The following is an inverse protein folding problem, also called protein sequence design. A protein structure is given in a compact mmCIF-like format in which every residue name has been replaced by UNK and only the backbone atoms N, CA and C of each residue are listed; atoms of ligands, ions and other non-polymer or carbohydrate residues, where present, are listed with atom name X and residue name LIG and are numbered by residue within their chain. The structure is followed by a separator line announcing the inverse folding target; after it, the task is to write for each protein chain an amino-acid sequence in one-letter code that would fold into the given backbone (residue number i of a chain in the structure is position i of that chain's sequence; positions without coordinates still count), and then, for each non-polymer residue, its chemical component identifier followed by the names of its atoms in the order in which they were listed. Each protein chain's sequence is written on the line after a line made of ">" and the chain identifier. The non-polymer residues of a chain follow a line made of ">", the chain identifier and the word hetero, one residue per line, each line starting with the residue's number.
data_IF_896037540757
#
_entry.id   IF_896037540757
#
_cell.length_a   1.000
_cell.length_b   1.000
_cell.length_c   1.000
_cell.angle_alpha   90.00
_cell.angle_beta   90.00
_cell.angle_gamma   90.00
#
_symmetry.space_group_name_H-M   'P 1'
#
loop_
_entity.id
_entity.type
_entity.pdbx_description
1 polymer ?
#
# COMPACT_ATOMS: atom_id res chain seq x y z
N UNK A 1 16.15 13.33 -17.08
CA UNK A 1 16.65 13.04 -17.77
C UNK A 1 16.07 12.92 -19.45
N UNK A 2 15.90 13.10 -20.11
CA UNK A 2 14.90 12.72 -21.32
C UNK A 2 16.55 12.02 -21.66
N UNK A 3 16.83 10.30 -21.88
CA UNK A 3 17.18 9.54 -22.92
C UNK A 3 16.35 9.37 -23.89
N UNK A 4 15.92 9.96 -25.31
CA UNK A 4 15.69 9.71 -26.67
C UNK A 4 16.47 7.67 -26.59
N UNK A 5 15.44 7.02 -26.28
CA UNK A 5 16.03 5.61 -26.66
C UNK A 5 15.99 4.86 -28.07
N UNK A 6 16.97 4.84 -28.92
CA UNK A 6 17.28 4.68 -30.04
C UNK A 6 16.81 2.67 -29.72
N UNK A 7 15.69 2.64 -30.09
CA UNK A 7 15.52 1.13 -30.00
C UNK A 7 15.37 0.50 -31.87
N UNK A 8 15.17 -0.75 -31.42
CA UNK A 8 15.22 -1.50 -32.97
C UNK A 8 14.29 -1.39 -33.30
N UNK A 9 14.38 -1.52 -35.15
CA UNK A 9 12.85 -1.87 -36.02
C UNK A 9 11.67 -2.06 -35.09
N UNK A 10 12.32 -3.38 -34.61
CA UNK A 10 11.28 -4.79 -34.08
C UNK A 10 10.60 -4.40 -33.56
N UNK A 11 11.51 -3.82 -31.90
CA UNK A 11 11.35 -3.33 -30.72
C UNK A 11 10.03 -2.51 -30.67
N UNK A 12 10.42 -1.07 -31.73
CA UNK A 12 8.98 -0.02 -32.06
C UNK A 12 7.63 -0.42 -32.58
N UNK A 13 7.97 -1.83 -33.54
CA UNK A 13 6.77 -2.34 -33.60
C UNK A 13 5.88 -2.97 -32.91
N UNK A 14 6.51 -3.78 -31.84
CA UNK A 14 5.91 -4.24 -30.64
C UNK A 14 5.39 -3.18 -29.58
N UNK A 15 6.44 -2.26 -29.14
CA UNK A 15 5.54 -1.23 -28.42
C UNK A 15 3.94 -0.61 -29.09
N UNK A 16 4.42 -0.27 -30.60
CA UNK A 16 3.10 -0.08 -31.45
C UNK A 16 2.00 -1.19 -31.17
N UNK A 17 2.65 -2.19 -31.76
CA UNK A 17 1.21 -3.29 -30.80
C UNK A 17 1.13 -3.26 -29.23
N UNK A 18 1.70 -3.25 -28.63
CA UNK A 18 1.17 -2.58 -27.08
C UNK A 18 0.66 -1.91 -26.94
N UNK A 19 0.44 -0.76 -27.44
CA UNK A 19 -0.03 0.65 -27.43
C UNK A 19 -1.53 0.43 -28.11
N UNK A 20 -1.35 -0.09 -29.52
CA UNK A 20 -2.84 -0.30 -29.97
C UNK A 20 -3.45 -1.44 -29.28
N UNK A 21 -3.04 -2.48 -28.42
CA UNK A 21 -3.81 -3.37 -27.56
C UNK A 21 -4.75 -2.66 -26.58
N UNK A 22 -4.13 -1.56 -25.67
CA UNK A 22 -4.24 -1.09 -24.84
C UNK A 22 -5.23 0.31 -24.84
N UNK A 23 -5.10 0.79 -26.57
CA UNK A 23 -5.93 2.16 -26.42
C UNK A 23 -7.15 2.03 -26.41
N UNK A 24 -7.91 1.11 -26.56
CA UNK A 24 -9.70 0.75 -26.21
C UNK A 24 -9.88 0.14 -24.80
N UNK A 25 -8.88 -0.17 -24.00
CA UNK A 25 -9.78 -0.77 -22.30
C UNK A 25 -8.45 -1.05 -21.40
N UNK A 26 -8.25 -1.73 -20.33
CA UNK A 26 -7.49 -1.37 -19.54
C UNK A 26 -7.20 -3.29 -19.67
N UNK A 27 -6.14 -3.25 -18.64
CA UNK A 27 -5.55 -4.90 -18.31
C UNK A 27 -6.60 -5.76 -17.84
N UNK A 28 -7.66 -5.06 -17.06
CA UNK A 28 -8.34 -5.90 -15.91
C UNK A 28 -9.57 -6.01 -17.20
N UNK A 29 -10.05 -5.37 -17.98
CA UNK A 29 -10.73 -5.76 -19.20
C UNK A 29 -10.74 -6.45 -20.01
N UNK A 30 -9.42 -6.90 -20.76
CA UNK A 30 -8.77 -7.63 -21.55
C UNK A 30 -8.45 -9.30 -20.51
N UNK A 31 -7.82 -9.18 -19.53
CA UNK A 31 -8.02 -10.35 -18.30
C UNK A 31 -9.44 -10.77 -18.74
N UNK A 32 -10.54 -10.03 -18.09
CA UNK A 32 -12.02 -10.32 -17.67
C UNK A 32 -12.21 -11.12 -19.17
N UNK A 33 -12.03 -10.08 -20.54
CA UNK A 33 -12.29 -11.22 -21.83
C UNK A 33 -11.72 -12.25 -22.47
N UNK A 34 -10.70 -12.35 -21.50
CA UNK A 34 -9.60 -13.66 -21.76
C UNK A 34 -10.84 -14.70 -21.19
N UNK A 35 -11.16 -14.40 -19.95
CA UNK A 35 -11.79 -15.22 -18.74
C UNK A 35 -12.73 -15.87 -19.52
N UNK A 36 -13.51 -14.88 -19.90
CA UNK A 36 -15.06 -15.19 -20.31
C UNK A 36 -14.70 -15.50 -22.16
N UNK A 37 -13.89 -15.65 -22.74
CA UNK A 37 -13.36 -16.41 -23.85
C UNK A 37 -13.05 -18.04 -23.67
N UNK A 38 -12.21 -18.31 -22.14
CA UNK A 38 -12.36 -19.87 -21.49
C UNK A 38 -13.36 -20.04 -21.20
N UNK A 39 -14.07 -19.39 -20.52
CA UNK A 39 -15.48 -19.88 -19.23
C UNK A 39 -16.56 -19.26 -19.89
N UNK A 40 -17.54 -19.30 -20.71
CA UNK A 40 -18.30 -18.31 -21.51
C UNK A 40 -19.53 -18.35 -20.10
N UNK A 41 -20.14 -17.38 -19.67
CA UNK A 41 -21.32 -17.67 -18.55
C UNK A 41 -22.24 -18.04 -19.12
N UNK A 42 -23.44 -18.52 -18.72
CA UNK A 42 -24.13 -18.88 -18.96
C UNK A 42 -25.73 -18.36 -19.06
N UNK A 43 -25.86 -16.83 -18.45
CA UNK A 43 -26.69 -16.02 -18.18
C UNK A 43 -26.72 -15.14 -19.71
N UNK A 44 -28.12 -15.05 -20.10
CA UNK A 44 -28.76 -14.34 -21.21
C UNK A 44 -28.94 -12.92 -21.30
N UNK A 45 -28.27 -12.30 -20.20
CA UNK A 45 -27.71 -10.79 -20.45
C UNK A 45 -26.06 -10.87 -20.67
N UNK A 46 -25.23 -12.14 -21.46
CA UNK A 46 -23.32 -12.29 -21.39
C UNK A 46 -22.78 -11.19 -22.42
N UNK A 47 -22.15 -10.77 -21.82
CA UNK A 47 -20.85 -10.19 -22.64
C UNK A 47 -19.72 -11.76 -23.48
N UNK A 48 -20.58 -12.33 -23.26
CA UNK A 48 -19.61 -13.78 -23.48
C UNK A 48 -19.12 -13.66 -25.21
N UNK A 49 -17.92 -13.62 -25.56
CA UNK A 49 -16.77 -13.71 -26.70
C UNK A 49 -17.67 -14.11 -27.65
N UNK A 50 -18.34 -15.37 -27.32
CA UNK A 50 -18.72 -16.47 -28.25
C UNK A 50 -20.09 -15.65 -28.83
N UNK A 51 -21.11 -14.68 -28.23
CA UNK A 51 -21.87 -14.13 -27.95
C UNK A 51 -22.09 -12.94 -28.70
N UNK A 52 -20.59 -12.35 -29.27
CA UNK A 52 -19.89 -11.15 -29.64
C UNK A 52 -18.78 -11.36 -30.98
N UNK A 53 -18.87 -12.33 -32.08
CA UNK A 53 -18.04 -12.58 -33.03
C UNK A 53 -17.05 -11.42 -33.26
N UNK A 54 -17.80 -10.68 -33.58
CA UNK A 54 -16.73 -9.60 -33.77
C UNK A 54 -15.91 -8.72 -33.27
N UNK A 55 -16.07 -8.77 -31.94
CA UNK A 55 -15.50 -8.55 -30.86
C UNK A 55 -14.57 -9.59 -30.40
N UNK A 56 -14.78 -11.21 -30.41
CA UNK A 56 -13.48 -11.71 -30.02
C UNK A 56 -12.56 -12.00 -31.41
N UNK A 57 -12.88 -11.92 -32.92
CA UNK A 57 -11.75 -11.64 -33.86
C UNK A 57 -11.36 -10.55 -34.14
N UNK A 58 -11.66 -9.33 -33.09
CA UNK A 58 -10.88 -8.12 -33.14
C UNK A 58 -10.22 -8.63 -31.97
N UNK A 59 -10.19 -9.31 -30.84
CA UNK A 59 -9.51 -8.85 -29.60
C UNK A 59 -8.52 -9.90 -30.07
N UNK A 60 -8.60 -11.31 -30.59
CA UNK A 60 -7.48 -12.22 -31.08
C UNK A 60 -6.59 -11.39 -31.84
N UNK A 61 -6.97 -10.70 -33.12
CA UNK A 61 -6.19 -9.66 -34.07
C UNK A 61 -5.57 -8.95 -33.43
N UNK A 62 -5.82 -8.23 -32.48
CA UNK A 62 -4.92 -7.42 -31.14
C UNK A 62 -3.75 -8.36 -30.86
N UNK A 63 -4.25 -9.57 -30.26
CA UNK A 63 -3.32 -10.14 -29.20
C UNK A 63 -2.22 -11.03 -30.40
N UNK A 64 -2.67 -10.89 -31.15
CA UNK A 64 -1.33 -12.04 -32.17
C UNK A 64 -0.30 -11.25 -32.87
N UNK A 65 -0.28 -10.03 -32.86
CA UNK A 65 1.13 -9.26 -33.09
C UNK A 65 2.03 -8.91 -31.52
N UNK A 66 0.94 -8.95 -30.53
CA UNK A 66 1.73 -8.80 -29.63
C UNK A 66 2.55 -10.50 -29.19
N UNK A 67 2.01 -11.32 -29.81
CA UNK A 67 2.31 -12.65 -29.45
C UNK A 67 4.02 -12.72 -30.58
N UNK A 68 3.69 -12.35 -32.37
CA UNK A 68 4.64 -12.39 -33.06
C UNK A 68 6.19 -11.47 -32.87
N UNK A 69 5.79 -10.28 -32.13
CA UNK A 69 7.21 -9.72 -31.99
C UNK A 69 7.41 -10.03 -30.73
N UNK A 70 6.80 -10.50 -29.95
CA UNK A 70 7.33 -10.92 -28.70
C UNK A 70 8.51 -11.98 -28.82
N UNK A 71 7.75 -13.07 -29.88
CA UNK A 71 9.06 -14.39 -30.18
C UNK A 71 10.09 -13.70 -31.15
N UNK A 72 9.57 -12.84 -32.17
CA UNK A 72 11.04 -11.79 -32.83
C UNK A 72 11.79 -11.41 -32.17
N UNK A 73 11.56 -10.80 -30.77
CA UNK A 73 12.44 -9.71 -29.97
C UNK A 73 13.07 -10.36 -29.19
N UNK A 74 12.23 -11.55 -28.49
CA UNK A 74 13.37 -11.95 -27.25
C UNK A 74 13.50 -14.00 -27.71
N UNK A 75 13.33 -14.10 -28.28
CA UNK A 75 13.28 -15.77 -29.03
C UNK A 75 14.66 -15.84 -30.21
N UNK A 76 13.78 -14.45 -31.03
CA UNK A 76 14.59 -14.93 -32.33
C UNK A 76 15.52 -13.69 -32.88
N UNK A 77 16.20 -12.91 -32.21
CA UNK A 77 16.48 -11.48 -32.49
C UNK A 77 17.49 -11.21 -31.18
N UNK A 78 18.64 -10.73 -31.78
CA UNK A 78 19.56 -10.31 -30.75
C UNK A 78 18.94 -9.09 -29.85
N UNK A 79 18.64 -9.29 -28.46
CA UNK A 79 18.09 -8.93 -27.25
C UNK A 79 18.47 -6.86 -27.77
N UNK A 80 17.80 -6.42 -27.88
CA UNK A 80 17.49 -4.87 -27.87
C UNK A 80 17.95 -4.63 -26.57
N UNK A 81 19.60 -4.37 -26.12
CA UNK A 81 19.76 -4.34 -24.73
C UNK A 81 19.32 -2.85 -24.45
N UNK A 82 18.86 -2.12 -24.92
CA UNK A 82 18.52 -0.71 -24.62
C UNK A 82 17.02 -0.47 -24.09
N UNK A 83 16.07 -1.82 -24.85
CA UNK A 83 14.79 -1.46 -24.50
C UNK A 83 14.47 -2.77 -23.20
N UNK A 84 15.49 -3.63 -23.15
CA UNK A 84 15.71 -4.56 -21.66
C UNK A 84 16.21 -3.80 -20.78
N UNK A 85 16.99 -3.25 -21.00
CA UNK A 85 17.19 -1.94 -19.77
C UNK A 85 15.65 -0.92 -19.50
N UNK A 86 15.10 -0.50 -20.22
CA UNK A 86 14.06 0.21 -20.06
C UNK A 86 13.14 -0.49 -19.46
N UNK A 87 12.85 -1.59 -19.90
CA UNK A 87 11.55 -2.40 -18.87
C UNK A 87 11.59 -3.00 -17.69
N UNK A 88 13.45 -2.92 -17.19
CA UNK A 88 14.07 -3.60 -16.34
C UNK A 88 13.73 -2.72 -15.24
N UNK A 89 13.54 -2.87 -13.94
CA UNK A 89 13.69 -2.34 -12.95
C UNK A 89 14.18 -2.49 -11.68
N UNK A 90 14.94 -2.18 -10.63
CA UNK A 90 15.07 -2.73 -9.36
C UNK A 90 13.94 -2.71 -8.37
N UNK A 91 14.41 -3.48 -6.94
CA UNK A 91 13.44 -3.80 -6.31
C UNK A 91 12.78 -2.75 -5.69
N UNK A 92 13.46 -1.15 -5.38
CA UNK A 92 12.75 -0.47 -4.35
C UNK A 92 11.99 0.57 -5.79
N UNK A 93 12.15 0.49 -6.61
CA UNK A 93 11.57 1.07 -8.06
C UNK A 93 9.95 0.10 -8.22
N UNK A 94 10.18 -0.87 -7.70
CA UNK A 94 9.21 -1.93 -8.12
C UNK A 94 8.06 -1.60 -6.49
N UNK A 95 8.66 -1.38 -5.57
CA UNK A 95 7.86 -1.24 -4.55
C UNK A 95 7.05 -0.05 -4.99
N UNK A 96 7.71 0.93 -5.71
CA UNK A 96 7.59 2.80 -6.17
C UNK A 96 5.99 2.31 -7.17
N UNK A 97 6.49 1.01 -8.10
CA UNK A 97 5.23 0.97 -9.13
C UNK A 97 4.07 0.29 -8.45
N UNK A 98 3.83 -0.56 -7.34
CA UNK A 98 3.21 -1.12 -6.62
C UNK A 98 1.74 0.61 -5.89
N UNK A 99 2.49 1.15 -5.54
CA UNK A 99 1.41 2.46 -5.32
C UNK A 99 1.29 3.36 -6.42
N UNK A 100 1.66 3.69 -7.46
CA UNK A 100 1.59 4.62 -8.67
C UNK A 100 0.71 4.06 -9.33
N UNK A 101 0.77 2.82 -9.72
CA UNK A 101 -0.11 1.72 -10.76
C UNK A 101 -1.18 1.64 -10.75
N UNK A 102 -2.00 2.16 -11.45
CA UNK A 102 -3.69 1.62 -10.90
C UNK A 102 -3.68 0.30 -11.21
N UNK A 103 -3.38 -0.40 -11.65
CA UNK A 103 -3.24 -1.93 -11.97
C UNK A 103 -1.85 -2.51 -11.65
N UNK A 104 -1.83 -3.63 -10.57
CA UNK A 104 -0.21 -3.84 -10.13
C UNK A 104 -0.23 -5.79 -10.38
N UNK A 105 0.07 -6.03 -11.70
CA UNK A 105 0.29 -7.27 -12.13
C UNK A 105 0.31 -7.85 -10.91
N UNK A 106 -0.33 -9.43 -10.98
CA UNK A 106 -0.96 -10.51 -10.09
C UNK A 106 -0.67 -11.67 -10.72
N UNK A 107 -0.10 -12.11 -11.71
CA UNK A 107 0.31 -13.25 -12.10
C UNK A 107 1.81 -13.50 -12.74
N UNK A 108 2.30 -12.17 -12.42
CA UNK A 108 3.84 -12.35 -12.05
C UNK A 108 4.71 -12.19 -10.86
N UNK A 109 5.80 -13.15 -10.99
CA UNK A 109 6.65 -12.97 -9.48
C UNK A 109 6.73 -11.53 -9.65
N UNK A 110 8.03 -11.27 -8.37
CA UNK A 110 8.77 -10.46 -8.10
C UNK A 110 9.69 -10.20 -9.34
N UNK A 111 10.69 -11.35 -9.36
CA UNK A 111 11.73 -11.37 -10.43
C UNK A 111 10.69 -11.27 -11.74
N UNK A 112 9.76 -11.96 -11.99
CA UNK A 112 9.13 -11.36 -13.53
C UNK A 112 9.02 -10.13 -13.81
N UNK A 113 8.04 -9.40 -11.95
CA UNK A 113 7.96 -7.32 -12.85
C UNK A 113 9.39 -7.01 -12.93
N UNK A 114 10.31 -7.49 -11.95
CA UNK A 114 11.90 -7.09 -12.42
C UNK A 114 12.31 -6.68 -13.83
N UNK A 115 11.64 -7.60 -14.28
CA UNK A 115 12.41 -8.06 -15.71
C UNK A 115 11.05 -8.67 -16.38
N UNK A 116 10.75 -7.88 -16.95
CA UNK A 116 8.93 -9.25 -18.17
C UNK A 116 9.42 -9.58 -19.03
N UNK A 117 11.25 -9.56 -19.69
CA UNK A 117 12.04 -11.01 -20.22
C UNK A 117 11.80 -12.10 -19.91
N UNK A 118 11.59 -12.21 -19.00
CA UNK A 118 11.94 -13.67 -18.27
C UNK A 118 10.19 -14.46 -18.68
N UNK A 119 9.35 -13.38 -18.45
CA UNK A 119 7.98 -14.17 -19.31
C UNK A 119 8.46 -14.64 -20.65
N UNK A 120 8.68 -13.66 -21.59
CA UNK A 120 8.74 -14.19 -22.81
C UNK A 120 9.49 -15.59 -23.20
N UNK A 121 10.98 -15.31 -22.70
CA UNK A 121 11.73 -16.51 -22.52
C UNK A 121 11.34 -17.65 -21.98
N UNK A 122 10.45 -17.78 -20.55
CA UNK A 122 9.61 -19.02 -20.51
C UNK A 122 8.72 -19.55 -21.10
N UNK A 123 7.54 -18.70 -21.87
CA UNK A 123 6.71 -18.74 -22.54
C UNK A 123 7.19 -19.51 -24.01
N UNK A 124 8.46 -19.19 -24.68
CA UNK A 124 8.89 -19.66 -25.91
C UNK A 124 9.93 -20.58 -25.74
N UNK A 125 10.56 -21.31 -24.26
CA UNK A 125 11.24 -22.10 -23.84
C UNK A 125 10.26 -23.77 -24.19
N UNK A 126 9.02 -23.57 -23.79
CA UNK A 126 8.35 -24.60 -23.45
C UNK A 126 7.36 -24.71 -25.08
N UNK A 127 7.05 -23.47 -25.73
CA UNK A 127 6.20 -23.65 -26.94
C UNK A 127 6.92 -23.19 -28.14
N UNK A 128 7.09 -23.90 -29.23
CA UNK A 128 7.49 -23.51 -30.62
C UNK A 128 6.06 -22.40 -31.16
N UNK A 129 7.32 -21.27 -31.73
CA UNK A 129 6.09 -20.17 -32.01
C UNK A 129 5.07 -20.42 -33.18
N UNK A 130 5.41 -21.38 -34.08
CA UNK A 130 4.22 -22.10 -35.06
C UNK A 130 3.02 -22.83 -34.59
N UNK A 131 3.45 -23.74 -33.41
CA UNK A 131 2.40 -24.12 -32.44
C UNK A 131 1.33 -23.62 -31.80
N UNK A 132 2.07 -22.41 -31.34
CA UNK A 132 1.38 -21.20 -30.47
C UNK A 132 0.13 -20.53 -31.43
N UNK A 133 0.65 -19.91 -32.59
CA UNK A 133 -0.59 -19.25 -33.53
C UNK A 133 -0.91 -20.50 -33.67
N UNK A 134 -1.02 -21.61 -34.11
CA UNK A 134 -2.04 -22.72 -34.46
C UNK A 134 -2.97 -23.20 -33.16
N UNK A 135 -2.70 -23.03 -32.23
CA UNK A 135 -3.74 -23.52 -30.84
C UNK A 135 -4.65 -21.86 -30.66
N UNK A 136 -4.37 -20.75 -30.63
CA UNK A 136 -4.41 -19.87 -31.00
C UNK A 136 -6.32 -19.39 -32.19
N UNK A 137 -5.42 -20.15 -32.71
CA UNK A 137 -6.35 -19.79 -34.13
C UNK A 137 -7.55 -21.32 -33.96
N UNK A 138 -7.46 -22.48 -33.47
CA UNK A 138 -7.97 -23.03 -32.45
C UNK A 138 -9.05 -23.04 -32.06
N UNK A 139 -8.34 -22.24 -31.13
CA UNK A 139 -9.31 -21.76 -29.53
C UNK A 139 -10.12 -20.59 -30.50
N UNK A 140 -9.76 -19.50 -31.77
CA UNK A 140 -10.86 -18.87 -31.75
C UNK A 140 -11.84 -19.69 -32.71
N UNK A 141 -11.78 -20.60 -33.69
CA UNK A 141 -12.20 -21.32 -34.31
C UNK A 141 -13.62 -21.82 -33.50
N UNK A 142 -13.15 -22.73 -32.27
CA UNK A 142 -13.92 -23.04 -31.43
C UNK A 142 -14.59 -21.93 -30.35
N UNK A 143 -14.63 -20.93 -30.11
CA UNK A 143 -15.12 -19.90 -29.78
C UNK A 143 -16.17 -19.24 -30.60
N UNK A 144 -16.02 -19.54 -31.65
CA UNK A 144 -16.52 -18.60 -32.70
C UNK A 144 -17.90 -20.07 -33.48
N UNK A 145 -17.45 -21.04 -33.40
CA UNK A 145 -18.37 -22.36 -33.46
C UNK A 145 -18.97 -22.60 -32.36
N UNK A 146 -18.81 -22.07 -31.31
CA UNK A 146 -19.77 -22.55 -30.06
C UNK A 146 -19.46 -23.66 -29.62
N UNK A 147 -17.81 -24.58 -29.72
CA UNK A 147 -17.45 -25.99 -29.28
C UNK A 147 -16.72 -26.12 -28.30
N UNK A 148 -16.16 -24.84 -27.03
CA UNK A 148 -15.86 -25.34 -26.21
C UNK A 148 -16.25 -26.29 -25.01
N UNK A 149 -15.65 -27.50 -25.44
CA UNK A 149 -16.10 -28.29 -24.08
C UNK A 149 -14.86 -28.76 -23.04
N UNK A 150 -15.62 -29.42 -22.24
CA UNK A 150 -14.81 -29.77 -21.01
C UNK A 150 -13.72 -30.83 -21.57
N UNK A 151 -13.05 -30.66 -22.58
CA UNK A 151 -11.97 -31.87 -23.18
C UNK A 151 -10.79 -30.76 -23.60
N UNK A 152 -11.02 -29.35 -23.63
CA UNK A 152 -10.12 -28.52 -23.70
C UNK A 152 -9.03 -28.17 -22.86
N UNK A 153 -9.35 -28.91 -21.52
CA UNK A 153 -8.49 -28.46 -20.09
C UNK A 153 -6.92 -29.19 -20.08
N UNK A 154 -6.74 -29.90 -20.98
CA UNK A 154 -5.03 -30.14 -21.21
C UNK A 154 -4.30 -29.03 -22.02
N UNK A 155 -4.55 -28.60 -23.16
CA UNK A 155 -3.31 -27.97 -23.97
C UNK A 155 -3.95 -26.64 -23.70
N UNK A 156 -4.98 -25.95 -23.79
CA UNK A 156 -5.45 -24.74 -23.94
C UNK A 156 -5.16 -23.91 -22.30
N UNK A 157 -5.16 -24.71 -21.49
CA UNK A 157 -5.14 -24.22 -19.75
C UNK A 157 -3.36 -23.90 -20.17
N UNK A 158 -3.00 -24.56 -20.20
CA UNK A 158 -1.07 -23.44 -20.49
C UNK A 158 -0.91 -22.46 -21.34
N UNK A 159 -1.88 -22.40 -22.19
CA UNK A 159 -1.92 -21.53 -23.70
C UNK A 159 -2.41 -20.48 -22.69
N UNK A 160 -3.75 -20.56 -21.78
CA UNK A 160 -4.45 -19.40 -21.55
C UNK A 160 -4.12 -18.83 -20.54
N UNK A 161 -3.22 -19.48 -19.63
CA UNK A 161 -2.54 -19.34 -18.12
C UNK A 161 -1.20 -17.94 -18.93
N UNK A 162 -0.75 -18.84 -19.65
CA UNK A 162 1.15 -17.89 -20.76
C UNK A 162 0.32 -16.70 -21.08
N UNK A 163 -1.42 -16.55 -21.65
CA UNK A 163 -1.88 -15.69 -22.77
C UNK A 163 -1.74 -14.74 -20.90
N UNK A 164 -2.31 -14.49 -20.20
CA UNK A 164 -2.21 -13.73 -19.46
C UNK A 164 -1.06 -13.27 -18.96
N UNK A 165 -0.27 -14.01 -18.06
CA UNK A 165 1.23 -13.51 -18.21
C UNK A 165 1.84 -12.77 -19.22
N UNK A 166 1.78 -12.85 -19.83
CA UNK A 166 1.89 -12.03 -21.43
C UNK A 166 1.41 -10.55 -21.17
N UNK A 167 -0.01 -10.84 -21.66
CA UNK A 167 -0.76 -9.31 -21.41
C UNK A 167 -0.41 -8.35 -20.23
N UNK A 168 0.09 -9.07 -18.50
CA UNK A 168 0.12 -8.53 -17.53
C UNK A 168 1.54 -8.42 -17.80
N UNK A 169 2.66 -8.84 -18.46
CA UNK A 169 3.80 -7.92 -18.81
C UNK A 169 4.15 -7.15 -20.18
N UNK A 170 2.90 -6.84 -21.38
CA UNK A 170 2.77 -6.01 -21.81
C UNK A 170 2.34 -4.79 -20.97
N UNK A 171 1.26 -5.05 -20.12
CA UNK A 171 0.86 -3.84 -19.70
C UNK A 171 2.21 -3.25 -18.41
N UNK A 172 2.40 -3.68 -18.10
CA UNK A 172 3.91 -3.55 -17.08
C UNK A 172 5.03 -2.74 -18.20
N UNK A 173 5.08 -3.52 -19.53
CA UNK A 173 6.01 -2.60 -20.44
C UNK A 173 5.08 -1.53 -20.75
N UNK A 174 3.64 -1.47 -20.81
CA UNK A 174 2.90 0.41 -21.33
C UNK A 174 3.13 0.59 -20.76
N UNK A 175 3.20 0.62 -18.94
CA UNK A 175 2.98 1.50 -17.75
C UNK A 175 4.38 2.26 -17.89
N UNK A 176 5.80 0.80 -18.18
CA UNK A 176 7.37 1.61 -17.98
C UNK A 176 7.34 2.56 -19.15
N UNK A 177 7.09 2.38 -20.67
CA UNK A 177 7.93 2.70 -21.64
C UNK A 177 6.87 3.62 -22.12
N UNK A 178 5.05 3.53 -22.35
CA UNK A 178 4.27 4.13 -23.13
C UNK A 178 3.76 5.11 -22.27
N UNK A 179 2.89 4.80 -21.34
CA UNK A 179 2.14 5.80 -20.45
C UNK A 179 3.31 6.59 -19.58
N UNK A 180 4.80 5.70 -19.40
CA UNK A 180 5.63 6.08 -18.54
C UNK A 180 4.76 6.47 -16.30
N UNK A 181 3.56 5.90 -16.23
CA UNK A 181 3.14 6.04 -15.15
C UNK A 181 3.85 5.51 -14.38
N UNK A 182 4.91 4.74 -14.47
CA UNK A 182 5.64 3.99 -13.46
C UNK A 182 6.55 4.86 -12.69
N UNK A 183 7.26 5.82 -13.89
CA UNK A 183 8.25 6.87 -13.58
C UNK A 183 7.55 8.45 -13.53
N UNK A 184 6.43 8.54 -13.10
CA UNK A 184 5.79 9.75 -12.75
C UNK A 184 5.86 10.03 -11.25
N UNK A 185 6.53 11.54 -11.31
CA UNK A 185 7.33 11.50 -9.99
C UNK A 185 6.02 11.83 -8.88
N UNK A 186 6.35 11.25 -7.82
CA UNK A 186 5.74 10.40 -7.01
C UNK A 186 4.91 11.57 -6.17
N UNK A 187 6.26 13.11 -6.18
CA UNK A 187 5.56 14.20 -5.32
C UNK A 187 3.67 14.38 -6.02
N UNK A 188 3.13 14.45 -6.95
CA UNK A 188 1.82 14.57 -7.80
C UNK A 188 0.89 13.36 -6.38
N UNK A 189 1.32 12.31 -6.39
CA UNK A 189 0.60 11.22 -5.57
C UNK A 189 1.10 10.77 -4.70
N UNK A 190 2.15 11.48 -3.88
CA UNK A 190 3.18 11.05 -2.57
C UNK A 190 2.23 12.03 -1.95
N UNK A 191 2.08 13.36 -1.75
CA UNK A 191 0.74 13.99 -0.86
C UNK A 191 -0.22 13.52 -1.02
N UNK A 192 -1.09 12.39 -1.60
CA UNK A 192 -2.18 11.57 -1.41
C UNK A 192 -2.24 10.39 -0.83
N UNK A 193 -1.04 9.85 -1.02
CA UNK A 193 -0.39 8.17 -0.76
C UNK A 193 0.41 7.91 0.61
N UNK A 194 1.18 9.06 1.28
CA UNK A 194 1.80 9.10 1.78
C UNK A 194 1.30 9.11 3.54
N UNK A 195 1.12 8.52 4.62
CA UNK A 195 0.54 8.68 5.84
C UNK A 195 0.37 9.72 6.48
N UNK A 196 0.65 10.85 6.29
CA UNK A 196 1.00 12.02 6.60
C UNK A 196 0.17 13.30 6.22
N UNK A 197 -0.88 12.50 4.79
CA UNK A 197 -1.24 13.67 4.22
C UNK A 197 -2.73 12.82 3.95
N UNK A 198 -3.14 11.59 4.08
CA UNK A 198 -4.48 11.18 4.78
C UNK A 198 -5.39 11.67 5.90
N UNK A 199 -4.33 12.42 6.60
CA UNK A 199 -4.70 13.59 8.09
C UNK A 199 -5.22 14.84 7.57
N UNK A 200 -6.73 15.18 7.80
CA UNK A 200 -7.26 16.48 7.59
C UNK A 200 -6.23 17.28 8.79
N UNK A 201 -5.45 16.59 9.47
CA UNK A 201 -4.24 17.40 10.46
C UNK A 201 -2.99 17.14 10.32
N UNK A 202 -2.94 17.26 9.13
CA UNK A 202 -1.38 17.44 8.23
C UNK A 202 -0.43 17.93 8.84
N UNK A 203 1.00 17.94 9.70
CA UNK A 203 1.43 19.01 10.10
C UNK A 203 1.93 20.12 9.08
N UNK A 204 2.13 20.75 9.64
CA UNK A 204 2.81 22.28 9.07
C UNK A 204 4.24 21.85 9.30
N UNK A 205 5.23 23.00 8.56
CA UNK A 205 6.57 22.56 8.00
C UNK A 205 7.00 22.92 9.67
N UNK A 206 6.60 23.36 10.79
CA UNK A 206 7.33 23.30 12.08
C UNK A 206 7.08 21.78 12.77
N UNK A 207 6.41 21.37 13.12
CA UNK A 207 5.98 20.40 13.46
C UNK A 207 6.23 19.01 12.76
N UNK A 208 6.98 19.40 11.49
CA UNK A 208 7.63 18.34 10.75
C UNK A 208 8.88 18.43 11.26
N UNK A 209 9.43 19.57 11.28
CA UNK A 209 11.26 19.66 11.84
C UNK A 209 10.77 19.09 13.63
N UNK A 210 9.92 19.08 13.97
CA UNK A 210 9.94 19.15 15.65
C UNK A 210 8.47 18.62 15.98
N UNK A 211 8.39 17.20 15.79
CA UNK A 211 7.18 16.26 16.53
C UNK A 211 7.00 15.98 17.50
N UNK A 212 8.24 16.40 18.58
CA UNK A 212 7.80 16.66 20.08
C UNK A 212 7.16 17.63 20.72
N UNK A 213 7.55 18.61 19.94
CA UNK A 213 6.31 19.84 20.26
C UNK A 213 5.12 19.67 19.83
N UNK A 214 4.50 18.64 19.62
CA UNK A 214 3.23 18.04 19.86
C UNK A 214 2.53 17.43 20.53
N UNK A 215 3.96 16.55 21.38
CA UNK A 215 3.87 15.69 22.61
C UNK A 215 3.83 16.67 23.53
N UNK A 216 4.78 17.61 23.70
CA UNK A 216 4.69 18.60 24.82
C UNK A 216 3.35 19.25 25.26
N UNK A 217 2.50 20.00 24.04
CA UNK A 217 1.27 20.34 23.45
C UNK A 217 0.10 19.49 24.13
N UNK A 218 0.39 18.03 23.91
CA UNK A 218 -0.54 17.09 24.48
C UNK A 218 -0.50 17.27 25.69
N UNK A 219 0.61 16.90 26.48
CA UNK A 219 0.87 17.03 28.27
C UNK A 219 0.77 18.36 28.67
N UNK A 220 0.82 19.67 27.88
CA UNK A 220 0.55 20.84 28.96
C UNK A 220 -1.20 20.82 28.92
N UNK A 221 -1.91 20.20 28.26
CA UNK A 221 -3.08 20.32 28.76
C UNK A 221 -4.17 19.34 29.23
N UNK A 222 -3.33 18.39 30.08
CA UNK A 222 -3.42 17.57 31.55
C UNK A 222 -2.28 16.72 31.59
N UNK A 223 -2.42 16.30 33.15
CA UNK A 223 -1.25 15.15 33.33
C UNK A 223 -1.73 13.68 32.69
N UNK A 224 -0.93 12.78 33.01
CA UNK A 224 -1.25 10.96 32.77
C UNK A 224 -2.44 10.90 33.13
N UNK A 225 -2.35 10.95 34.02
CA UNK A 225 -4.15 10.18 34.63
C UNK A 225 -5.21 11.00 34.32
N UNK A 226 -5.39 12.44 33.27
CA UNK A 226 -6.08 12.79 33.06
C UNK A 226 -6.19 12.21 31.82
N UNK A 227 -5.58 12.35 30.84
CA UNK A 227 -5.07 11.90 29.46
C UNK A 227 -6.06 10.65 29.85
N UNK A 228 -5.50 9.62 30.70
CA UNK A 228 -6.20 8.38 30.57
C UNK A 228 -7.54 8.53 30.92
N UNK A 229 -8.06 9.14 31.86
CA UNK A 229 -9.37 9.41 32.12
C UNK A 229 -10.09 9.76 30.76
N UNK A 230 -9.86 10.65 30.17
CA UNK A 230 -10.35 10.99 28.56
C UNK A 230 -10.67 9.98 27.69
N UNK A 231 -9.43 9.07 28.03
CA UNK A 231 -9.59 8.03 26.64
C UNK A 231 -10.66 6.55 27.00
N UNK A 232 -10.51 6.71 28.87
CA UNK A 232 -11.51 5.77 29.21
C UNK A 232 -12.89 6.04 29.49
N UNK A 233 -12.79 7.56 29.35
CA UNK A 233 -14.42 8.09 29.14
C UNK A 233 -15.00 8.13 27.81
N UNK A 234 -14.07 8.02 26.76
CA UNK A 234 -14.52 7.90 25.59
C UNK A 234 -14.67 6.65 25.23
N UNK A 235 -13.97 6.07 25.23
CA UNK A 235 -14.16 4.32 25.25
C UNK A 235 -15.65 3.79 25.67
N UNK A 236 -15.94 3.94 27.18
CA UNK A 236 -17.05 3.69 27.32
C UNK A 236 -17.93 4.32 26.39
N UNK A 237 -18.13 5.84 26.10
CA UNK A 237 -19.08 6.46 25.56
C UNK A 237 -19.21 5.65 24.28
N UNK A 238 -18.70 5.59 23.54
CA UNK A 238 -18.69 4.63 22.24
C UNK A 238 -18.59 3.24 22.21
N UNK A 239 -18.61 2.41 23.35
CA UNK A 239 -19.32 1.00 23.65
C UNK A 239 -20.75 1.44 23.79
N UNK A 240 -21.01 2.63 24.26
CA UNK A 240 -22.64 2.94 24.94
C UNK A 240 -23.87 2.78 23.60
N UNK A 241 -24.97 2.46 23.89
CA UNK A 241 -25.85 2.33 22.69
C UNK A 241 -27.02 3.43 22.98
N UNK A 242 -26.78 4.38 23.71
CA UNK A 242 -28.16 5.40 24.51
C UNK A 242 -27.54 6.41 24.88
N UNK A 243 -26.25 6.69 25.01
CA UNK A 243 -25.45 7.88 25.05
C UNK A 243 -24.89 8.31 24.28
N UNK A 244 -24.95 9.75 23.71
CA UNK A 244 -24.57 10.74 23.07
C UNK A 244 -23.67 12.02 23.94
N UNK A 245 -22.62 12.16 23.38
CA UNK A 245 -22.17 13.30 24.04
C UNK A 245 -22.62 14.39 23.84
N UNK A 246 -22.90 15.45 25.17
CA UNK A 246 -23.24 16.53 24.85
C UNK A 246 -22.33 17.51 24.62
N UNK A 247 -21.16 17.78 24.96
CA UNK A 247 -20.54 18.15 24.32
C UNK A 247 -19.17 17.66 23.09
N UNK A 248 -19.99 17.31 22.12
CA UNK A 248 -19.66 17.27 21.28
C UNK A 248 -18.10 17.90 20.56
N UNK A 249 -17.83 19.00 20.71
CA UNK A 249 -16.56 19.73 20.59
C UNK A 249 -15.22 19.56 20.84
N UNK A 250 -15.50 18.53 22.26
CA UNK A 250 -14.67 18.28 22.76
C UNK A 250 -13.45 17.10 22.45
N UNK A 251 -14.59 15.74 22.32
CA UNK A 251 -14.24 14.75 21.97
C UNK A 251 -13.77 14.57 19.86
N UNK A 252 -14.39 16.07 19.64
CA UNK A 252 -13.72 16.17 18.40
C UNK A 252 -12.13 16.57 18.77
N UNK A 253 -12.30 17.29 19.25
CA UNK A 253 -10.63 18.08 19.63
C UNK A 253 -9.65 17.03 20.64
N UNK A 254 -10.29 16.00 21.61
CA UNK A 254 -9.69 14.59 22.03
C UNK A 254 -9.23 14.24 20.77
N UNK A 255 -10.00 13.61 19.48
CA UNK A 255 -9.75 12.84 18.33
C UNK A 255 -8.93 13.86 17.49
N UNK A 256 -8.61 15.22 17.71
CA UNK A 256 -7.94 15.48 16.53
C UNK A 256 -5.96 15.70 17.29
N UNK A 257 -6.42 15.74 19.12
CA UNK A 257 -5.38 15.72 19.43
C UNK A 257 -4.43 14.02 19.61
N UNK A 258 -5.29 12.85 19.90
CA UNK A 258 -4.92 11.88 19.54
C UNK A 258 -4.27 11.37 18.22
N UNK A 259 -4.66 11.97 16.88
CA UNK A 259 -4.65 11.63 15.46
C UNK A 259 -3.47 12.40 15.63
N UNK A 260 -3.06 13.49 16.10
CA UNK A 260 -1.71 14.42 16.06
C UNK A 260 -0.36 13.19 16.60
N UNK A 261 -0.66 12.80 18.33
CA UNK A 261 -0.20 12.38 18.69
C UNK A 261 0.75 10.61 17.76
N UNK A 262 -0.40 10.55 17.19
CA UNK A 262 -0.26 9.26 16.33
C UNK A 262 1.07 9.70 14.82
N UNK A 263 0.48 10.20 14.76
CA UNK A 263 1.66 11.70 13.43
C UNK A 263 2.98 11.63 14.13
N UNK A 264 2.84 12.57 15.07
CA UNK A 264 4.09 12.83 15.57
C UNK A 264 5.02 11.30 16.14
N UNK A 265 4.53 10.42 16.77
CA UNK A 265 5.11 9.06 16.88
C UNK A 265 5.80 8.82 15.96
N UNK A 266 4.94 8.39 14.53
CA UNK A 266 5.40 7.73 13.54
C UNK A 266 6.46 8.83 12.80
N UNK A 267 6.70 10.11 13.14
CA UNK A 267 7.73 10.72 12.67
C UNK A 267 8.96 10.47 13.54
N UNK A 268 9.11 10.08 14.39
CA UNK A 268 9.49 9.78 15.75
C UNK A 268 10.42 8.29 15.36
N UNK A 269 9.32 7.26 15.17
CA UNK A 269 9.81 5.89 14.39
C UNK A 269 10.78 6.22 13.15
N UNK A 270 10.05 6.67 12.34
CA UNK A 270 10.14 6.60 11.12
C UNK A 270 11.82 7.35 10.93
N UNK A 271 12.28 8.40 11.62
CA UNK A 271 13.32 9.14 11.40
C UNK A 271 14.45 9.56 12.61
N UNK A 272 13.82 8.13 13.54
CA UNK A 272 14.29 7.59 14.40
C UNK A 272 15.28 8.99 15.54
N UNK A 273 14.17 9.68 15.80
CA UNK A 273 14.31 11.54 16.41
C UNK A 273 14.38 10.82 17.60
N UNK A 274 15.53 11.57 18.43
CA UNK A 274 15.75 11.33 20.27
C UNK A 274 15.86 12.69 20.63
N UNK A 275 14.54 12.88 21.72
CA UNK A 275 13.66 14.35 22.82
C UNK A 275 15.19 15.19 22.95
N UNK A 276 15.20 16.21 22.53
CA UNK A 276 16.00 17.07 23.47
C UNK A 276 15.24 18.45 24.06
N UNK A 277 15.25 18.30 25.49
CA UNK A 277 14.35 19.21 25.76
C UNK A 277 14.88 20.35 25.25
N UNK A 278 14.30 21.45 25.58
CA UNK A 278 14.57 22.85 25.27
C UNK A 278 14.92 23.11 26.56
N UNK A 279 16.62 24.18 26.88
CA UNK A 279 17.09 24.25 27.80
C UNK A 279 16.36 25.20 28.65
N UNK A 280 15.30 24.88 29.85
CA UNK A 280 14.77 25.81 31.26
C UNK A 280 15.31 25.30 32.29
N UNK A 281 16.73 25.96 32.82
CA UNK A 281 17.02 25.79 34.16
C UNK A 281 15.84 25.86 35.33
N UNK A 282 15.72 24.79 36.17
CA UNK A 282 14.96 24.87 37.48
C UNK A 282 13.41 24.51 37.28
N UNK A 283 13.16 23.67 37.65
CA UNK A 283 12.00 23.38 38.97
C UNK A 283 12.57 22.37 39.81
N UNK A 284 13.05 21.88 40.83
CA UNK A 284 12.53 20.92 41.77
C UNK A 284 11.19 20.19 41.54
N UNK A 285 10.28 21.19 42.18
CA UNK A 285 9.16 21.09 42.23
C UNK A 285 8.65 20.13 41.16
N UNK A 286 8.68 20.36 39.81
CA UNK A 286 8.42 18.84 38.71
C UNK A 286 8.81 17.26 38.48
N UNK A 287 10.09 17.78 39.50
CA UNK A 287 10.50 16.10 39.79
C UNK A 287 9.56 15.85 40.81
N UNK A 288 9.37 15.97 42.04
CA UNK A 288 8.53 15.69 42.48
C UNK A 288 6.67 15.11 42.00
N UNK A 289 6.42 15.60 41.15
CA UNK A 289 5.43 15.56 40.42
C UNK A 289 5.91 14.42 39.25
N UNK A 290 6.65 14.56 38.63
CA UNK A 290 7.20 13.37 38.00
C UNK A 290 7.23 12.32 38.76
N UNK A 291 7.57 11.87 40.13
CA UNK A 291 7.77 10.82 40.49
C UNK A 291 6.03 10.03 41.23
N UNK A 292 5.38 11.18 41.14
CA UNK A 292 4.23 10.42 41.58
C UNK A 292 3.84 10.06 40.45
N UNK A 293 3.85 10.59 39.28
CA UNK A 293 2.86 10.28 38.21
C UNK A 293 3.51 9.01 37.46
N UNK A 294 4.75 8.51 37.79
CA UNK A 294 5.81 7.47 37.37
C UNK A 294 4.42 6.00 37.78
N UNK A 295 4.06 6.52 39.06
CA UNK A 295 2.92 5.43 39.48
C UNK A 295 1.56 5.02 38.53
N UNK A 296 1.54 5.88 37.97
CA UNK A 296 0.57 5.85 36.80
C UNK A 296 1.06 5.30 35.60
N UNK A 297 2.14 5.15 34.79
CA UNK A 297 2.71 4.02 33.90
C UNK A 297 2.34 2.39 35.17
N UNK A 298 1.20 1.87 33.85
CA UNK A 298 1.47 0.46 34.28
C UNK A 298 0.81 -0.44 33.07
N UNK A 299 0.68 0.16 31.87
CA UNK A 299 0.01 -0.37 30.72
C UNK A 299 1.93 -0.79 29.67
N UNK A 300 2.48 -0.72 29.77
CA UNK A 300 3.76 -0.82 29.16
C UNK A 300 4.61 -1.88 29.75
N UNK A 301 5.20 -2.85 29.14
CA UNK A 301 5.82 -3.41 29.29
C UNK A 301 7.19 -2.87 29.95
N UNK A 302 8.05 -3.91 31.00
CA UNK A 302 9.11 -3.60 32.11
C UNK A 302 10.32 -3.25 31.04
N UNK A 303 10.61 -3.84 30.44
CA UNK A 303 11.42 -3.74 28.84
C UNK A 303 11.22 -2.30 28.60
N UNK A 304 9.43 -1.79 27.61
CA UNK A 304 9.30 -0.61 27.31
C UNK A 304 9.27 0.63 28.28
N UNK A 305 8.93 0.22 29.61
CA UNK A 305 9.17 1.42 30.90
C UNK A 305 10.49 1.81 30.92
N UNK A 306 11.46 1.02 30.58
CA UNK A 306 13.08 0.91 30.60
C UNK A 306 13.28 1.44 29.14
N UNK A 307 12.98 1.38 28.12
CA UNK A 307 13.64 2.03 26.67
C UNK A 307 12.22 2.25 26.11
N UNK A 308 11.40 3.76 25.88
CA UNK A 308 9.64 3.40 25.85
C UNK A 308 10.30 3.65 24.14
N UNK A 309 11.78 4.18 23.36
CA UNK A 309 11.68 4.11 22.51
C UNK A 309 11.81 2.83 21.21
N UNK A 310 12.14 1.44 22.22
CA UNK A 310 12.04 0.59 21.90
C UNK A 310 10.43 0.17 21.04
N UNK A 311 10.01 0.53 22.08
CA UNK A 311 8.31 0.18 21.92
C UNK A 311 7.88 1.39 20.47
N UNK A 312 8.50 2.61 20.95
CA UNK A 312 7.76 3.40 19.04
C UNK A 312 8.47 2.57 18.04
N UNK A 313 9.53 2.42 18.18
CA UNK A 313 9.98 1.97 16.69
C UNK A 313 9.63 0.60 16.06
N UNK A 314 8.91 -0.01 16.93
CA UNK A 314 8.52 -1.36 17.11
C UNK A 314 6.74 -1.24 16.96
N UNK A 315 6.11 -0.64 17.14
CA UNK A 315 4.74 0.18 17.01
C UNK A 315 4.54 0.79 16.10
N UNK A 316 5.22 2.02 15.45
CA UNK A 316 4.62 2.74 14.88
C UNK A 316 5.05 2.46 13.35
N UNK A 317 4.58 1.10 13.02
CA UNK A 317 4.61 0.45 11.91
C UNK A 317 3.18 1.48 11.01
N UNK A 318 3.30 1.54 9.70
CA UNK A 318 2.29 1.84 9.19
C UNK A 318 0.45 1.12 8.95
N UNK A 319 0.73 0.27 9.40
CA UNK A 319 -0.29 -1.13 9.78
C UNK A 319 -1.15 -0.81 11.24
N UNK A 320 -0.35 -0.81 12.12
CA UNK A 320 -1.04 -0.34 13.83
C UNK A 320 -1.44 0.66 13.47
N UNK A 321 -0.84 1.79 13.13
CA UNK A 321 -1.36 3.47 12.90
C UNK A 321 -2.79 3.97 11.66
N UNK A 322 -2.57 2.79 10.59
CA UNK A 322 -4.02 2.97 10.20
C UNK A 322 -4.86 2.45 10.78
N UNK A 323 -4.90 1.03 11.93
CA UNK A 323 -5.59 0.51 12.30
C UNK A 323 -6.26 1.37 13.70
N UNK A 324 -5.12 2.45 13.96
CA UNK A 324 -5.70 2.77 14.83
C UNK A 324 -6.18 4.07 14.98
N UNK A 325 -6.41 5.00 13.65
CA UNK A 325 -6.59 5.67 13.20
C UNK A 325 -8.25 5.58 12.56
N UNK A 326 -8.57 4.13 12.24
CA UNK A 326 -9.62 4.08 11.89
C UNK A 326 -10.36 3.35 12.82
N UNK A 327 -9.86 2.96 13.96
CA UNK A 327 -10.56 2.85 15.18
C UNK A 327 -10.94 4.08 16.06
N UNK A 328 -10.10 5.02 16.25
CA UNK A 328 -10.05 6.57 16.94
C UNK A 328 -11.65 7.23 15.94
N UNK A 329 -11.74 7.33 14.46
CA UNK A 329 -12.87 7.50 13.81
C UNK A 329 -13.86 7.37 14.24
N UNK A 330 -13.96 5.49 14.56
CA UNK A 330 -15.18 4.99 14.59
C UNK A 330 -15.78 5.55 16.39
N UNK A 331 -14.30 5.49 16.70
CA UNK A 331 -15.03 5.80 18.18
C UNK A 331 -15.66 7.19 18.53
N UNK A 332 -15.05 7.94 17.55
CA UNK A 332 -15.70 9.15 17.33
C UNK A 332 -17.28 9.44 16.70
N UNK A 333 -16.92 8.81 15.74
CA UNK A 333 -18.61 8.80 15.20
C UNK A 333 -19.94 7.81 16.01
N UNK A 334 -19.07 6.95 16.48
CA UNK A 334 -20.28 6.26 17.81
C UNK A 334 -20.05 7.35 19.11
N UNK A 335 -19.70 7.78 19.79
CA UNK A 335 -19.52 8.83 20.20
C UNK A 335 -20.97 9.76 20.15
N UNK A 336 -21.14 9.99 19.08
CA UNK A 336 -21.92 11.35 18.25
C UNK A 336 -23.36 10.80 17.38
N UNK A 337 -23.44 9.22 17.75
CA UNK A 337 -24.99 8.68 17.33
C UNK A 337 -25.16 7.67 18.56
N UNK A 338 -26.67 8.42 18.84
CA UNK A 338 -27.41 7.14 19.37
C UNK A 338 -27.60 5.96 18.95
N UNK A 339 -27.50 5.59 17.61
CA UNK A 339 -27.80 4.34 16.87
C UNK A 339 -26.40 3.56 16.25
N UNK A 340 -25.20 4.32 16.44
CA UNK A 340 -24.18 3.66 16.49
C UNK A 340 -23.34 3.11 17.51
N UNK A 341 -22.82 2.05 18.21
CA UNK A 341 -21.99 1.69 18.68
C UNK A 341 -20.71 0.59 18.37
N UNK A 342 -19.62 0.61 18.63
CA UNK A 342 -18.37 0.03 18.61
C UNK A 342 -18.46 -1.43 18.90
N UNK A 343 -19.44 -2.22 19.68
CA UNK A 343 -19.47 -3.14 20.18
C UNK A 343 -19.02 -5.01 18.94
N UNK A 344 -20.40 -4.08 17.95
CA UNK A 344 -19.89 -5.33 16.96
C UNK A 344 -18.85 -5.41 16.49
N UNK A 345 -17.84 -4.27 16.46
CA UNK A 345 -16.61 -4.25 15.52
C UNK A 345 -15.69 -5.36 16.39
N UNK A 346 -14.82 -5.74 15.22
CA UNK A 346 -13.97 -7.00 15.50
C UNK A 346 -12.57 -6.05 16.68
N UNK A 347 -11.59 -7.37 17.98
CA UNK A 347 -11.58 -6.88 19.38
C UNK A 347 -10.52 -5.54 18.94
N UNK A 348 -9.87 -5.73 17.63
CA UNK A 348 -8.57 -4.84 17.51
C UNK A 348 -9.18 -3.54 17.49
N UNK A 349 -10.26 -3.17 17.71
CA UNK A 349 -11.00 -1.53 17.42
C UNK A 349 -11.83 -1.38 19.18
N UNK A 350 -11.55 -2.40 19.86
CA UNK A 350 -12.02 -2.50 20.80
C UNK A 350 -11.06 -2.65 22.01
N UNK A 351 -11.08 -3.45 23.44
CA UNK A 351 -10.41 -3.10 23.71
C UNK A 351 -8.70 -3.11 23.61
N UNK A 352 -8.29 -4.18 22.81
CA UNK A 352 -6.85 -3.83 22.10
C UNK A 352 -6.54 -2.58 21.73
N UNK A 353 -7.20 -1.76 20.76
CA UNK A 353 -7.24 -0.41 20.60
C UNK A 353 -7.00 0.43 22.14
N UNK A 354 -7.52 0.53 22.71
CA UNK A 354 -7.56 0.65 24.16
C UNK A 354 -6.37 0.97 24.56
N UNK A 355 -5.60 -0.01 25.13
CA UNK A 355 -4.75 -0.77 25.68
C UNK A 355 -3.39 -0.23 24.63
N UNK A 356 -3.80 -0.15 23.50
CA UNK A 356 -2.81 0.41 22.41
C UNK A 356 -2.63 2.16 22.67
N UNK A 357 -3.66 2.85 23.09
CA UNK A 357 -3.28 4.22 23.05
C UNK A 357 -2.65 4.33 24.13
N UNK A 358 -3.06 3.48 25.36
CA UNK A 358 -2.93 3.78 26.66
C UNK A 358 -1.25 3.55 26.95
N UNK A 359 -0.59 2.32 26.26
CA UNK A 359 1.18 2.46 26.31
C UNK A 359 1.64 3.35 25.26
N UNK A 360 0.72 4.13 24.05
CA UNK A 360 1.53 5.10 23.82
C UNK A 360 1.56 5.77 24.53
N UNK A 361 0.12 6.71 24.97
CA UNK A 361 0.60 7.79 25.85
C UNK A 361 1.72 7.68 27.33
N UNK A 362 1.40 6.68 27.64
CA UNK A 362 2.45 6.32 28.94
C UNK A 362 4.09 6.62 28.42
N UNK A 363 4.58 6.10 26.96
CA UNK A 363 5.56 5.91 26.20
C UNK A 363 5.89 7.18 25.82
N UNK A 364 5.03 8.33 25.51
CA UNK A 364 5.53 9.56 25.04
C UNK A 364 5.71 10.39 26.76
N UNK A 365 4.87 10.05 27.76
CA UNK A 365 5.24 10.88 29.21
C UNK A 365 6.55 10.02 29.36
N UNK A 366 7.00 9.45 28.94
CA UNK A 366 8.09 8.61 29.40
C UNK A 366 9.69 9.34 28.70
N UNK A 367 9.63 9.44 27.24
CA UNK A 367 10.12 10.18 26.71
C UNK A 367 10.82 11.79 26.67
N UNK A 368 9.18 12.28 26.90
CA UNK A 368 9.47 13.61 27.35
C UNK A 368 10.05 14.25 28.77
N UNK A 369 9.55 13.39 29.71
CA UNK A 369 10.08 13.96 31.28
C UNK A 369 11.22 12.89 31.93
N UNK A 370 11.79 12.16 31.04
CA UNK A 370 12.87 11.54 31.32
C UNK A 370 14.21 11.84 30.29
N UNK A 371 15.04 12.83 29.99
CA UNK A 371 15.94 12.97 29.69
C UNK A 371 16.84 12.08 29.54
N UNK A 372 17.30 11.11 30.31
CA UNK A 372 18.42 10.67 30.86
C UNK A 372 18.32 9.46 29.59
N UNK A 373 16.78 9.07 29.38
CA UNK A 373 16.89 7.83 28.62
C UNK A 373 17.51 8.38 26.86
N UNK A 374 17.70 9.59 26.42
CA UNK A 374 17.96 10.07 25.47
C UNK A 374 19.37 9.98 25.43
N UNK A 375 20.19 10.34 26.23
CA UNK A 375 21.85 9.72 26.37
C UNK A 375 21.83 8.60 25.63
N UNK A 376 20.79 7.24 26.44
CA UNK A 376 21.91 5.92 26.86
C UNK A 376 21.41 5.32 25.13
N UNK A 377 20.62 5.99 24.65
CA UNK A 377 20.36 5.57 23.26
C UNK A 377 21.41 5.41 22.22
N UNK A 378 21.77 7.15 22.20
CA UNK A 378 22.76 8.21 21.66
C UNK A 378 23.96 7.18 21.62
N UNK A 379 24.55 6.77 23.38
CA UNK A 379 25.70 5.67 23.36
C UNK A 379 25.18 4.20 22.54
N UNK A 380 24.20 3.59 22.75
CA UNK A 380 24.21 2.39 22.05
C UNK A 380 24.59 2.33 20.68
N UNK A 381 23.84 3.41 19.75
CA UNK A 381 24.16 3.85 17.96
C UNK A 381 26.22 3.49 18.01
N UNK A 382 26.70 4.24 19.39
CA UNK A 382 28.21 4.39 18.54
C UNK A 382 28.93 3.05 18.86
N UNK A 383 28.56 1.73 19.67
CA UNK A 383 28.92 0.78 19.74
C UNK A 383 28.35 -0.17 18.51
N UNK A 384 27.66 -0.17 17.60
CA UNK A 384 27.22 -0.22 16.69
C UNK A 384 27.99 -0.27 15.05
N UNK A 385 29.06 0.62 15.00
CA UNK A 385 29.92 0.64 13.95
C UNK A 385 31.14 -0.08 14.25
#
# INVERSE_FOLDING_TARGET
>A
MEGTYHFKKETVGFINAIESFFAMGSISSSLQFLKNWLNPPQNECDFSPQKHPAQLVRFYEKLLPLFEYADLIFNHSEADTAFVKAITTDESSLERESVLLDYCPKLLSKGEMQNPKLIFLDMFLFFQSPSYKASYNEWLLAGLENTLDQEWDGDIYPLYGNTKKMLEACWLIHERIITKNSFKSIDRYYHLAVFESTSPLAFDKVLFENPFAVIESFFALDNLAGHKTYLKNWYKIALSKTSYVNNSSDYFFLYNQFTQLLNAGYLIAAKKLVYQPAIDETDDMANAAFQDQLCEVNTLSPVHVKNPYLFIETFFVPENIRQLRTGLSEWLYAAFSTRNSIKLMDKEYLFEQYENMLMIIEAFFLIINDPSLAKEEEENWIYLE
#
